data_IF_422828433239
#
_entry.id   IF_422828433239
#
_cell.length_a   1.000
_cell.length_b   1.000
_cell.length_c   1.000
_cell.angle_alpha   90.00
_cell.angle_beta   90.00
_cell.angle_gamma   90.00
#
_symmetry.space_group_name_H-M   'P 1'
#
loop_
_entity.id
_entity.type
_entity.pdbx_description
1 polymer ?
#
# COMPACT_ATOMS: atom_id res chain seq x y z
N UNK A 1 -7.77 -16.53 3.43
CA UNK A 1 -7.10 -15.44 4.01
C UNK A 1 -6.01 -14.87 2.65
N UNK A 2 -5.12 -15.83 2.23
CA UNK A 2 -4.20 -15.57 1.10
C UNK A 2 -5.34 -15.22 0.00
N UNK A 3 -6.48 -16.13 -0.59
CA UNK A 3 -6.54 -16.01 -1.58
C UNK A 3 -8.06 -14.73 -1.45
N UNK A 4 -8.05 -14.16 -0.57
CA UNK A 4 -9.13 -13.25 -0.74
C UNK A 4 -7.79 -11.50 -1.07
N UNK A 5 -6.69 -11.81 -0.15
CA UNK A 5 -5.32 -10.57 -0.41
C UNK A 5 -5.29 -10.35 -1.81
N UNK A 6 -4.91 -12.02 -2.47
CA UNK A 6 -4.48 -12.00 -4.51
C UNK A 6 -5.50 -11.68 -4.96
N UNK A 7 -6.99 -12.00 -4.64
CA UNK A 7 -8.21 -11.18 -5.31
C UNK A 7 -8.09 -10.05 -5.16
N UNK A 8 -7.93 -9.60 -4.18
CA UNK A 8 -8.13 -7.61 -4.34
C UNK A 8 -6.63 -7.17 -4.87
N UNK A 9 -5.59 -7.49 -5.08
CA UNK A 9 -4.56 -7.59 -5.39
C UNK A 9 -4.50 -7.30 -7.32
N UNK A 10 -5.27 -8.56 -7.76
CA UNK A 10 -5.75 -8.71 -8.75
C UNK A 10 -6.49 -7.49 -9.64
N UNK A 11 -7.72 -7.31 -8.70
CA UNK A 11 -8.63 -6.06 -9.40
C UNK A 11 -7.79 -5.19 -8.94
N UNK A 12 -6.91 -4.60 -8.05
CA UNK A 12 -6.12 -3.50 -8.23
C UNK A 12 -5.34 -3.24 -9.91
N UNK A 13 -4.67 -4.39 -9.89
CA UNK A 13 -3.84 -4.27 -10.71
C UNK A 13 -4.17 -3.78 -11.94
N UNK A 14 -5.63 -4.47 -12.28
CA UNK A 14 -6.53 -3.87 -13.52
C UNK A 14 -7.14 -2.87 -13.59
N UNK A 15 -7.09 -1.86 -12.26
CA UNK A 15 -7.35 -0.55 -12.75
C UNK A 15 -6.50 -0.14 -13.87
N UNK A 16 -7.07 0.93 -14.74
CA UNK A 16 -6.25 2.00 -15.54
C UNK A 16 -4.59 2.77 -14.69
N UNK A 17 -4.00 2.75 -15.00
CA UNK A 17 -3.36 3.29 -14.61
C UNK A 17 -1.67 2.78 -13.39
N UNK A 18 -2.73 1.66 -13.13
CA UNK A 18 -2.03 1.29 -11.82
C UNK A 18 -1.14 0.10 -12.48
N UNK A 19 0.56 -0.02 -11.92
CA UNK A 19 1.46 -0.83 -12.39
C UNK A 19 1.83 -1.64 -11.45
N UNK A 20 1.33 -1.61 -9.86
CA UNK A 20 1.83 -2.13 -8.81
C UNK A 20 1.33 -2.08 -7.91
N UNK A 21 1.40 -3.03 -6.51
CA UNK A 21 0.75 -2.73 -5.43
C UNK A 21 1.83 -3.78 -4.57
N UNK A 22 1.51 -3.36 -3.02
CA UNK A 22 2.12 -4.25 -2.11
C UNK A 22 1.22 -4.18 -0.68
N UNK A 23 0.93 -5.45 -0.18
CA UNK A 23 0.28 -5.44 0.63
C UNK A 23 0.89 -6.05 2.00
N UNK A 24 1.18 -5.63 3.39
CA UNK A 24 1.79 -5.26 4.22
C UNK A 24 1.02 -5.66 5.69
N UNK A 25 1.63 -6.50 6.54
CA UNK A 25 0.80 -6.66 8.13
C UNK A 25 1.36 -5.96 8.91
N UNK A 26 0.90 -5.34 9.73
CA UNK A 26 1.32 -4.76 11.11
C UNK A 26 2.58 -5.32 11.40
N UNK A 27 3.31 -5.68 11.23
CA UNK A 27 4.63 -6.25 11.61
C UNK A 27 5.76 -5.66 10.90
N UNK A 28 4.85 -5.26 9.62
CA UNK A 28 6.06 -4.74 8.27
C UNK A 28 5.97 -5.90 7.21
N UNK A 29 5.97 -7.34 7.75
CA UNK A 29 5.73 -8.33 7.05
C UNK A 29 5.17 -8.53 5.82
N UNK A 30 5.42 -8.62 4.07
CA UNK A 30 5.04 -8.34 2.94
C UNK A 30 3.98 -9.35 3.16
N UNK A 31 2.71 -9.48 3.03
CA UNK A 31 1.60 -10.45 2.74
C UNK A 31 0.97 -10.60 1.64
N UNK A 32 1.72 -9.72 0.10
CA UNK A 32 1.92 -9.99 -1.36
C UNK A 32 2.22 -8.93 -2.02
N UNK A 33 3.13 -9.17 -3.64
CA UNK A 33 3.07 -8.54 -4.51
C UNK A 33 2.97 -8.62 -5.82
N UNK A 34 2.21 -7.62 -6.41
CA UNK A 34 2.03 -7.55 -7.87
C UNK A 34 2.34 -6.53 -8.80
N UNK A 35 2.41 -6.75 -10.20
CA UNK A 35 3.03 -5.91 -10.92
C UNK A 35 4.45 -5.76 -10.69
N UNK A 36 4.80 -4.62 -10.90
CA UNK A 36 5.88 -3.65 -11.04
C UNK A 36 6.13 -3.26 -9.62
N UNK A 37 6.76 -4.11 -8.40
CA UNK A 37 6.49 -3.68 -7.06
C UNK A 37 7.57 -4.53 -6.49
N UNK A 38 8.23 -4.24 -5.34
CA UNK A 38 9.10 -4.88 -4.95
C UNK A 38 8.65 -5.41 -3.67
N UNK A 39 8.41 -6.81 -3.14
CA UNK A 39 8.14 -7.14 -1.92
C UNK A 39 9.11 -6.43 -0.33
N UNK A 40 10.67 -5.94 -0.84
CA UNK A 40 11.38 -5.32 -0.41
C UNK A 40 11.04 -4.29 0.26
N UNK A 41 10.21 -3.21 -0.34
CA UNK A 41 9.71 -1.98 0.22
C UNK A 41 8.28 -2.06 1.21
N UNK A 42 7.75 -3.47 1.36
CA UNK A 42 6.72 -3.44 2.45
C UNK A 42 7.27 -3.01 4.17
N UNK A 43 8.42 -3.22 4.18
CA UNK A 43 9.03 -2.53 5.59
C UNK A 43 9.04 -1.07 5.73
N UNK A 44 9.66 -0.19 4.89
CA UNK A 44 9.43 1.33 4.33
C UNK A 44 7.58 1.49 4.26
N UNK A 45 7.19 0.77 3.62
CA UNK A 45 5.69 1.11 3.48
C UNK A 45 5.18 1.32 4.76
N UNK A 46 5.18 0.22 5.60
CA UNK A 46 4.65 -0.33 7.06
C UNK A 46 5.02 0.79 7.59
N UNK A 47 6.78 1.54 7.90
CA UNK A 47 7.04 2.69 8.69
C UNK A 47 6.46 3.44 8.39
N UNK A 48 6.07 4.16 7.01
CA UNK A 48 5.86 4.98 6.66
C UNK A 48 3.90 5.11 7.25
N UNK A 49 3.56 4.44 6.84
CA UNK A 49 2.06 4.23 7.49
C UNK A 49 2.07 4.64 8.73
N UNK A 50 2.59 4.13 9.62
CA UNK A 50 2.87 4.03 11.24
C UNK A 50 3.69 5.62 11.43
N UNK A 51 3.89 6.36 11.10
CA UNK A 51 4.47 7.62 11.18
C UNK A 51 3.47 8.17 11.14
N UNK A 52 2.80 8.13 10.03
CA UNK A 52 1.55 9.15 9.60
C UNK A 52 0.70 9.07 10.40
N UNK A 53 0.11 7.64 10.69
CA UNK A 53 -0.90 7.69 11.86
C UNK A 53 -0.58 8.33 13.22
N UNK A 54 0.81 8.56 13.75
CA UNK A 54 0.99 9.18 14.72
C UNK A 54 0.35 10.68 14.94
N UNK A 55 0.57 11.33 13.87
CA UNK A 55 -0.01 12.74 13.78
C UNK A 55 -0.67 13.24 13.75
N UNK A 56 -2.20 12.45 13.79
CA UNK A 56 -3.63 12.15 14.63
C UNK A 56 -3.78 11.01 14.95
N UNK A 57 -3.44 10.47 16.30
CA UNK A 57 -3.65 9.49 16.91
C UNK A 57 -5.13 8.56 17.03
N UNK A 58 -5.86 10.39 17.02
CA UNK A 58 -6.96 9.56 17.77
C UNK A 58 -8.08 9.85 16.41
N UNK A 59 -7.67 10.15 15.40
CA UNK A 59 -8.70 10.28 14.07
C UNK A 59 -7.94 8.89 13.06
N UNK A 60 -8.81 8.52 11.89
CA UNK A 60 -8.79 7.11 11.41
C UNK A 60 -7.23 7.57 10.74
N UNK A 61 -6.93 6.47 10.25
CA UNK A 61 -5.36 6.67 9.66
C UNK A 61 -5.61 7.06 8.13
N UNK A 62 -4.74 8.00 8.00
CA UNK A 62 -4.67 8.87 7.12
C UNK A 62 -4.67 7.67 5.73
N UNK A 63 -4.80 8.69 4.40
CA UNK A 63 -4.70 7.95 3.42
C UNK A 63 -3.27 9.03 2.82
N UNK A 64 -2.17 8.07 2.32
CA UNK A 64 -0.89 8.89 2.01
C UNK A 64 -0.50 8.84 0.93
N UNK A 65 -0.24 10.33 -0.09
CA UNK A 65 -0.03 10.34 -1.44
C UNK A 65 1.57 10.65 -1.74
N UNK A 66 2.09 9.85 -2.44
CA UNK A 66 3.14 10.73 -2.19
C UNK A 66 3.62 10.59 -4.24
N UNK A 67 3.88 11.57 -4.98
CA UNK A 67 3.45 11.80 -5.50
C UNK A 67 5.25 12.53 -6.35
N UNK A 68 5.33 12.21 -8.09
CA UNK A 68 6.09 13.01 -8.80
C UNK A 68 5.67 13.70 -9.93
N UNK A 69 6.28 13.83 -10.89
CA UNK A 69 5.64 14.40 -12.07
C UNK A 69 5.21 13.25 -13.27
N UNK A 70 5.71 12.20 -12.81
CA UNK A 70 5.14 10.70 -13.48
C UNK A 70 4.40 9.53 -12.83
N UNK A 71 4.65 9.53 -11.75
CA UNK A 71 3.74 8.63 -10.60
C UNK A 71 3.35 8.68 -9.67
N UNK A 72 2.99 7.78 -9.00
CA UNK A 72 1.76 8.32 -7.45
C UNK A 72 1.67 6.59 -6.88
N UNK A 73 2.18 6.81 -5.44
CA UNK A 73 2.21 5.71 -4.32
C UNK A 73 1.34 6.29 -3.66
N UNK A 74 -0.11 5.35 -3.40
CA UNK A 74 -1.22 5.98 -2.65
C UNK A 74 -1.04 4.79 -1.07
N UNK A 75 -0.67 5.37 0.00
CA UNK A 75 -0.74 3.91 1.08
C UNK A 75 -1.85 4.76 1.50
N UNK A 76 -2.72 3.24 2.29
CA UNK A 76 -3.99 3.32 3.00
C UNK A 76 -3.65 2.05 3.89
N UNK A 77 -3.82 2.68 5.35
CA UNK A 77 -3.82 1.02 6.30
C UNK A 77 -5.38 0.76 6.30
N UNK A 78 -5.79 -0.28 6.53
CA UNK A 78 -7.16 -0.35 7.21
C UNK A 78 -7.08 -1.93 8.05
N UNK A 79 -7.43 -1.50 9.15
CA UNK A 79 -7.17 -2.65 10.31
C UNK A 79 -5.36 -2.81 10.44
N UNK A 80 -5.21 -3.99 10.42
CA UNK A 80 -3.85 -4.64 10.83
C UNK A 80 -3.53 -4.30 9.14
N UNK A 81 -3.49 -4.38 8.34
CA UNK A 81 -3.32 -4.58 6.67
C UNK A 81 -3.13 -3.11 6.06
N UNK A 82 -1.80 -3.01 5.75
CA UNK A 82 -1.36 -1.23 4.84
C UNK A 82 -1.38 -1.88 3.41
N UNK A 83 -2.05 -1.18 2.76
CA UNK A 83 -1.85 -1.10 1.05
C UNK A 83 -0.98 0.00 0.45
N UNK A 84 -0.32 -0.68 -0.65
CA UNK A 84 0.41 0.75 -1.17
C UNK A 84 0.27 0.36 -2.98
N UNK A 85 -0.53 1.14 -3.44
CA UNK A 85 -0.60 1.03 -4.42
C UNK A 85 0.23 2.58 -5.55
N UNK A 86 0.51 1.69 -6.45
CA UNK A 86 1.45 2.66 -7.25
C UNK A 86 0.67 2.60 -8.77
N UNK A 87 1.23 4.26 -9.26
CA UNK A 87 0.14 4.27 -10.57
C UNK A 87 0.58 5.30 -11.38
N UNK A 88 0.84 5.52 -12.23
CA UNK A 88 1.19 6.18 -13.49
C UNK A 88 0.27 7.30 -13.21
N UNK A 89 0.71 8.96 -13.46
CA UNK A 89 -0.32 10.31 -13.42
C UNK A 89 -0.82 10.21 -14.88
#
# INVERSE_FOLDING_TARGET
MEKHIERVMDDIISSPNVFGCVFVDHQGLCLGVKGDASNESAGIIGAIADQAAKLEPQSQPPIIVMEDDTKSCIIHRNGTVTGAIYKTN
#
